data_IF_905112233654
#
_entry.id   IF_905112233654
#
_cell.length_a   1.000
_cell.length_b   1.000
_cell.length_c   1.000
_cell.angle_alpha   90.00
_cell.angle_beta   90.00
_cell.angle_gamma   90.00
#
_symmetry.space_group_name_H-M   'P 1'
#
loop_
_entity.id
_entity.type
_entity.pdbx_description
1 polymer ?
#
# COMPACT_ATOMS: atom_id res chain seq x y z
N UNK A 1 31.59 -45.88 0.31
CA UNK A 1 31.44 -44.97 0.85
C UNK A 1 31.41 -44.13 0.11
N UNK A 2 29.84 -43.80 -0.43
CA UNK A 2 28.63 -42.81 -0.35
C UNK A 2 28.45 -41.58 -1.20
N UNK A 3 28.65 -41.98 -2.40
CA UNK A 3 27.98 -40.76 -2.76
C UNK A 3 26.61 -40.16 -2.51
N UNK A 4 25.96 -41.01 -1.96
CA UNK A 4 24.74 -40.46 -0.91
C UNK A 4 25.15 -39.07 -0.19
N UNK A 5 26.20 -39.03 0.92
CA UNK A 5 26.43 -38.35 1.53
C UNK A 5 27.21 -37.01 1.35
N UNK A 6 26.98 -37.11 -0.17
CA UNK A 6 27.55 -35.18 -0.47
C UNK A 6 25.83 -34.52 -0.93
N UNK A 7 24.98 -35.13 -1.38
CA UNK A 7 23.53 -35.02 -1.58
C UNK A 7 22.78 -34.37 -0.56
N UNK A 8 22.99 -34.76 0.76
CA UNK A 8 22.39 -34.69 2.31
C UNK A 8 22.59 -32.71 2.36
N UNK A 9 24.10 -32.74 2.52
CA UNK A 9 24.57 -31.52 2.66
C UNK A 9 24.01 -30.43 2.38
N UNK A 10 23.99 -30.33 0.75
CA UNK A 10 22.64 -29.40 -0.15
C UNK A 10 21.71 -29.07 0.07
N UNK A 11 21.26 -30.34 0.61
CA UNK A 11 19.70 -30.29 1.38
C UNK A 11 19.11 -29.45 2.35
N UNK A 12 20.18 -29.89 3.68
CA UNK A 12 20.06 -28.94 4.37
C UNK A 12 20.20 -27.30 4.63
N UNK A 13 21.65 -27.35 3.63
CA UNK A 13 21.37 -25.70 3.75
C UNK A 13 20.42 -24.74 2.82
N UNK A 14 19.67 -25.29 1.99
CA UNK A 14 18.43 -25.28 1.02
C UNK A 14 17.56 -24.48 2.47
N UNK A 15 17.25 -25.06 3.25
CA UNK A 15 16.21 -25.30 4.13
C UNK A 15 16.59 -24.59 5.30
N UNK A 16 17.92 -24.08 5.88
CA UNK A 16 18.46 -22.62 7.06
C UNK A 16 17.83 -21.20 6.02
N UNK A 17 18.19 -21.29 4.78
CA UNK A 17 18.05 -19.95 4.06
C UNK A 17 16.66 -19.57 3.97
N UNK A 18 15.81 -20.92 3.81
CA UNK A 18 14.41 -20.49 3.28
C UNK A 18 13.49 -20.12 4.98
N UNK A 19 14.42 -21.02 6.11
CA UNK A 19 13.60 -20.63 7.19
C UNK A 19 13.77 -19.16 7.65
N UNK A 20 15.20 -18.52 7.25
CA UNK A 20 15.19 -17.44 7.59
C UNK A 20 14.39 -16.38 6.85
N UNK A 21 14.38 -16.76 6.06
CA UNK A 21 13.11 -15.63 4.94
C UNK A 21 11.52 -15.74 5.54
N UNK A 22 11.03 -16.97 6.08
CA UNK A 22 10.16 -17.21 6.61
C UNK A 22 9.47 -16.87 7.83
N UNK A 23 10.55 -17.24 8.80
CA UNK A 23 10.70 -16.40 10.10
C UNK A 23 10.34 -15.30 10.38
N UNK A 24 11.34 -14.07 9.16
CA UNK A 24 10.84 -12.53 9.29
C UNK A 24 10.07 -12.50 8.19
N UNK A 25 8.68 -12.81 7.31
CA UNK A 25 7.82 -12.25 6.80
C UNK A 25 6.78 -12.59 7.83
N UNK A 26 6.73 -13.87 8.39
CA UNK A 26 5.23 -14.78 9.45
C UNK A 26 5.61 -13.02 10.39
N UNK A 27 6.45 -12.60 10.79
CA UNK A 27 6.68 -11.09 11.48
C UNK A 27 5.71 -10.08 11.14
N UNK A 28 5.84 -9.80 10.06
CA UNK A 28 5.11 -8.74 9.06
C UNK A 28 3.65 -8.87 9.25
N UNK A 29 3.17 -10.14 8.36
CA UNK A 29 1.85 -9.80 8.41
C UNK A 29 1.23 -10.30 9.78
N UNK A 30 1.55 -10.72 10.60
CA UNK A 30 1.24 -10.35 12.28
C UNK A 30 1.28 -9.48 12.66
N UNK A 31 2.28 -8.23 12.55
CA UNK A 31 2.30 -7.16 12.87
C UNK A 31 1.27 -6.74 11.90
N UNK A 32 0.55 -6.32 11.21
CA UNK A 32 0.05 -5.85 10.23
C UNK A 32 -1.47 -6.47 11.28
N UNK A 33 -1.77 -7.46 11.10
CA UNK A 33 -2.86 -7.74 11.74
C UNK A 33 -2.86 -7.51 13.49
N UNK A 34 -1.80 -6.98 13.94
CA UNK A 34 -2.16 -6.46 15.24
C UNK A 34 -2.56 -5.11 15.27
N UNK A 35 -1.98 -4.71 14.24
CA UNK A 35 -2.01 -3.07 13.73
C UNK A 35 -3.35 -2.80 13.16
N UNK A 36 -4.14 -3.77 12.65
CA UNK A 36 -5.34 -3.37 12.00
C UNK A 36 -6.41 -4.79 12.41
N UNK A 37 -7.27 -4.61 13.16
CA UNK A 37 -8.18 -5.33 13.57
C UNK A 37 -9.44 -4.67 13.74
N UNK A 38 -10.56 -5.16 14.08
CA UNK A 38 -11.53 -4.35 14.86
C UNK A 38 -11.76 -4.07 16.27
N UNK A 39 -10.52 -4.43 16.88
CA UNK A 39 -10.21 -3.72 17.74
C UNK A 39 -10.44 -2.47 18.54
N UNK A 40 -11.00 -2.19 19.44
CA UNK A 40 -10.95 -0.65 19.99
C UNK A 40 -9.52 -0.19 20.32
N UNK A 41 -9.19 1.22 19.98
CA UNK A 41 -7.62 1.40 20.60
C UNK A 41 -7.91 3.52 20.78
N UNK A 42 -6.89 3.72 21.52
CA UNK A 42 -7.23 4.80 22.33
C UNK A 42 -5.58 5.41 22.07
N UNK A 43 -5.18 6.46 21.42
CA UNK A 43 -4.24 7.34 21.41
C UNK A 43 -4.07 7.83 22.24
N UNK A 44 -2.50 7.86 23.10
CA UNK A 44 -2.14 8.76 24.15
C UNK A 44 -2.09 10.45 24.07
N UNK A 45 -3.19 11.20 24.42
CA UNK A 45 -2.75 12.35 23.41
C UNK A 45 -1.53 13.71 24.52
N UNK A 46 -2.02 12.71 25.60
CA UNK A 46 -0.77 13.22 26.50
C UNK A 46 0.34 12.91 26.65
N UNK A 47 0.72 12.16 25.61
CA UNK A 47 2.14 12.06 25.40
C UNK A 47 3.25 13.07 25.15
N UNK A 48 3.99 13.00 26.24
CA UNK A 48 5.37 14.22 26.39
C UNK A 48 5.80 14.41 24.87
N UNK A 49 6.67 13.15 24.25
CA UNK A 49 6.99 14.03 22.86
C UNK A 49 6.25 14.47 21.64
N UNK A 50 4.73 13.85 21.41
CA UNK A 50 3.78 14.72 20.61
C UNK A 50 3.62 16.01 21.51
N UNK A 51 3.40 16.19 22.41
CA UNK A 51 3.21 17.51 23.04
C UNK A 51 4.62 18.51 22.97
N UNK A 52 5.50 17.47 22.97
CA UNK A 52 6.46 18.96 22.71
C UNK A 52 6.86 19.41 21.19
N UNK A 53 5.84 18.83 20.40
CA UNK A 53 5.96 19.37 18.56
C UNK A 53 4.65 20.66 18.81
N UNK A 54 3.92 21.08 19.86
CA UNK A 54 3.12 21.99 20.08
C UNK A 54 3.60 23.30 19.18
N UNK A 55 3.05 23.82 17.98
CA UNK A 55 2.89 25.05 17.30
C UNK A 55 1.64 25.45 16.96
N UNK A 56 1.68 26.83 17.28
CA UNK A 56 0.24 27.69 16.46
C UNK A 56 0.57 27.39 14.86
N UNK A 57 -1.21 26.83 14.77
CA UNK A 57 -1.71 26.76 13.45
C UNK A 57 -2.55 28.03 12.70
N UNK A 58 -1.96 28.57 12.34
CA UNK A 58 -2.67 29.95 11.69
C UNK A 58 -2.55 31.11 12.35
N UNK A 59 -2.97 32.33 12.00
CA UNK A 59 -3.41 33.42 12.77
C UNK A 59 -4.33 33.70 13.25
N UNK A 60 -5.47 32.84 13.26
CA UNK A 60 -7.21 33.15 13.80
C UNK A 60 -7.12 33.23 15.11
N UNK A 61 -7.88 33.42 15.87
CA UNK A 61 -8.16 33.70 17.52
C UNK A 61 -9.58 32.74 17.50
N UNK A 62 -9.80 31.92 18.62
CA UNK A 62 -8.91 32.17 19.72
C UNK A 62 -7.75 31.12 18.96
N UNK A 63 -6.66 31.46 19.32
CA UNK A 63 -5.27 30.50 18.94
C UNK A 63 -5.74 28.50 18.87
N UNK A 64 -5.42 28.44 17.69
CA UNK A 64 -5.53 26.41 17.65
C UNK A 64 -3.78 26.37 17.38
N UNK A 65 -3.72 25.00 18.16
CA UNK A 65 -2.23 24.70 18.13
C UNK A 65 -2.45 23.21 16.97
N UNK A 66 -1.65 22.92 16.50
CA UNK A 66 -0.75 21.43 15.50
C UNK A 66 0.23 20.66 16.74
N UNK A 67 0.12 19.68 16.28
CA UNK A 67 1.20 18.51 16.76
C UNK A 67 1.47 17.80 15.73
N UNK A 68 2.68 16.85 15.88
CA UNK A 68 3.44 16.38 14.67
C UNK A 68 4.71 15.55 15.33
N UNK A 69 4.18 14.02 15.22
CA UNK A 69 5.26 13.54 15.78
C UNK A 69 5.14 12.51 14.90
N UNK A 70 6.93 12.25 14.22
CA UNK A 70 6.77 10.92 13.21
C UNK A 70 7.60 9.87 14.44
N UNK A 71 7.36 8.98 14.59
CA UNK A 71 7.70 7.53 15.28
C UNK A 71 8.14 5.88 14.37
N UNK A 72 8.89 5.34 14.71
CA UNK A 72 8.96 4.24 14.54
C UNK A 72 8.44 2.80 15.32
N UNK A 73 7.79 2.13 14.65
CA UNK A 73 7.71 0.90 15.60
C UNK A 73 8.27 -0.27 14.27
N UNK A 74 8.77 -1.19 14.32
CA UNK A 74 9.57 -1.91 13.66
C UNK A 74 10.18 -1.35 12.76
N UNK A 75 9.37 -2.11 11.69
CA UNK A 75 9.90 -1.43 10.07
C UNK A 75 8.35 -0.44 9.76
N UNK A 76 7.89 -0.59 10.25
CA UNK A 76 6.95 0.68 9.59
C UNK A 76 6.80 2.23 10.45
N UNK A 77 6.73 2.95 10.11
CA UNK A 77 7.29 4.73 9.83
C UNK A 77 5.46 4.88 10.56
N UNK A 78 5.82 5.63 11.76
CA UNK A 78 4.35 6.24 11.90
C UNK A 78 4.15 7.95 12.30
N UNK A 79 3.29 8.35 11.45
CA UNK A 79 3.44 10.06 11.52
C UNK A 79 1.86 9.99 11.88
N UNK A 80 2.09 11.01 13.24
CA UNK A 80 0.75 11.18 13.94
C UNK A 80 0.92 13.01 13.55
N UNK A 81 -0.74 13.26 13.36
CA UNK A 81 -0.67 14.52 13.72
C UNK A 81 -1.98 15.01 14.59
N UNK A 82 -2.32 15.75 14.40
CA UNK A 82 -3.23 16.67 15.94
C UNK A 82 -3.57 17.77 15.67
N UNK A 83 -5.34 18.47 15.45
CA UNK A 83 -5.37 19.69 15.66
C UNK A 83 -5.45 19.39 17.05
N UNK A 84 -5.17 20.61 18.44
CA UNK A 84 -5.29 20.13 19.69
C UNK A 84 -6.78 20.55 20.10
N UNK A 85 -7.26 19.69 20.69
CA UNK A 85 -9.03 19.52 21.18
C UNK A 85 -10.07 19.58 20.09
N UNK A 86 -9.52 18.86 18.78
CA UNK A 86 -10.29 18.85 17.61
C UNK A 86 -10.12 17.36 17.26
N UNK A 87 -8.87 17.05 16.87
CA UNK A 87 -8.61 15.64 16.07
C UNK A 87 -7.32 15.13 15.86
N UNK A 88 -6.81 14.39 15.48
CA UNK A 88 -5.97 13.58 15.72
C UNK A 88 -6.10 12.15 14.49
N UNK A 89 -5.05 12.18 13.96
CA UNK A 89 -4.51 11.15 12.96
C UNK A 89 -3.10 10.75 12.90
N UNK A 90 -3.57 8.81 12.56
CA UNK A 90 -2.06 8.32 12.83
C UNK A 90 -1.93 7.65 10.90
N UNK A 91 -0.71 7.93 10.04
CA UNK A 91 -0.08 7.30 9.35
C UNK A 91 0.82 6.03 9.24
N UNK A 92 0.45 4.91 9.19
CA UNK A 92 1.33 3.78 9.40
C UNK A 92 1.90 3.53 7.75
N UNK A 93 3.07 3.40 7.46
CA UNK A 93 4.14 3.26 6.49
C UNK A 93 4.80 1.97 6.77
N UNK A 94 4.25 0.94 6.59
CA UNK A 94 5.20 -0.26 6.60
C UNK A 94 5.95 -0.23 5.24
N UNK A 95 7.69 -0.67 5.70
CA UNK A 95 8.09 -0.49 4.44
C UNK A 95 7.93 -1.57 3.41
N UNK A 96 7.60 -2.66 3.63
CA UNK A 96 7.00 -3.65 2.72
C UNK A 96 5.57 -3.48 2.28
N UNK A 97 5.29 -4.38 1.11
CA UNK A 97 4.28 -4.41 0.80
C UNK A 97 3.26 -3.32 -0.07
N UNK A 98 2.09 -3.56 0.34
CA UNK A 98 1.25 -2.71 -1.19
C UNK A 98 0.39 -1.44 -0.17
N UNK A 99 0.74 -1.91 0.62
CA UNK A 99 -0.60 -1.47 1.96
C UNK A 99 -0.14 -0.33 2.90
N UNK A 100 -1.03 0.81 2.99
CA UNK A 100 -0.63 2.09 4.42
C UNK A 100 -2.13 1.40 5.43
N UNK A 101 -1.81 2.05 6.31
CA UNK A 101 -3.04 2.21 7.44
C UNK A 101 -3.38 3.29 7.94
N UNK A 102 -4.58 3.95 7.58
CA UNK A 102 -4.71 5.32 8.03
C UNK A 102 -5.76 5.14 9.82
N UNK A 103 -5.60 5.83 10.82
CA UNK A 103 -6.47 5.67 11.81
C UNK A 103 -7.07 7.18 12.17
N UNK A 104 -7.96 7.63 12.68
CA UNK A 104 -8.83 9.00 12.63
C UNK A 104 -8.99 8.68 14.45
N UNK A 105 -8.74 9.35 15.32
CA UNK A 105 -9.24 9.66 16.67
C UNK A 105 -10.39 10.98 17.04
N UNK A 106 -11.03 10.86 17.65
CA UNK A 106 -11.82 12.30 18.58
C UNK A 106 -10.86 12.67 19.26
N UNK A 107 -11.19 14.11 19.99
CA UNK A 107 -10.47 14.47 20.71
C UNK A 107 -10.08 13.81 21.93
N UNK A 108 -11.05 13.00 22.66
CA UNK A 108 -10.25 11.90 24.06
C UNK A 108 -9.43 11.13 23.36
N UNK A 109 -9.29 11.29 22.51
CA UNK A 109 -8.23 10.09 21.67
C UNK A 109 -8.42 8.89 21.54
N UNK A 110 -9.63 8.82 21.47
CA UNK A 110 -10.56 7.23 20.98
C UNK A 110 -10.46 7.06 19.73
N UNK A 111 -9.89 6.13 18.97
CA UNK A 111 -10.39 5.45 17.89
C UNK A 111 -11.59 5.67 17.07
N UNK A 112 -11.89 6.82 16.13
CA UNK A 112 -12.71 7.40 15.34
C UNK A 112 -12.76 6.32 13.61
N UNK A 113 -11.89 6.10 13.22
CA UNK A 113 -11.93 5.10 12.36
C UNK A 113 -10.55 4.43 12.29
N UNK A 114 -10.14 3.22 11.48
CA UNK A 114 -9.36 3.13 10.64
C UNK A 114 -9.15 2.20 9.22
N UNK A 115 -8.74 2.57 8.40
CA UNK A 115 -8.62 1.79 7.21
C UNK A 115 -7.68 1.38 6.70
N UNK A 116 -7.28 0.73 5.54
CA UNK A 116 -6.36 0.10 4.42
C UNK A 116 -6.50 0.98 2.90
N UNK A 117 -4.96 1.89 2.87
CA UNK A 117 -4.88 2.35 1.73
C UNK A 117 -3.89 1.88 0.93
N UNK A 118 -4.37 1.71 -0.41
CA UNK A 118 -2.92 1.33 -1.69
C UNK A 118 -2.22 2.33 -1.60
N UNK A 119 -0.90 1.82 -1.42
CA UNK A 119 0.13 2.92 -1.50
C UNK A 119 -0.06 3.72 -3.09
N UNK A 120 -0.22 3.17 -4.08
CA UNK A 120 -0.06 3.37 -5.42
C UNK A 120 -1.54 3.94 -5.85
N UNK A 121 -2.22 3.94 -5.36
CA UNK A 121 -3.56 4.26 -5.91
C UNK A 121 -4.67 4.86 -4.88
N UNK A 122 -4.13 5.40 -3.67
CA UNK A 122 -4.78 6.02 -2.99
C UNK A 122 -6.36 5.49 -2.60
N UNK A 123 -6.80 4.48 -3.15
CA UNK A 123 -8.13 3.95 -2.49
C UNK A 123 -8.10 3.37 -1.38
N UNK A 124 -8.96 3.16 -0.72
CA UNK A 124 -9.32 2.49 0.23
C UNK A 124 -9.72 0.85 -0.47
N UNK A 125 -9.27 -0.17 0.99
CA UNK A 125 -9.14 -1.61 0.41
C UNK A 125 -9.13 -2.17 1.48
N UNK A 126 -9.33 -3.15 1.61
CA UNK A 126 -9.74 -4.16 2.79
C UNK A 126 -11.32 -3.99 3.69
N UNK A 127 -11.25 -3.71 4.98
CA UNK A 127 -12.36 -3.32 5.70
C UNK A 127 -12.14 -1.90 6.34
N UNK A 128 -13.30 -1.22 6.51
CA UNK A 128 -12.84 -0.02 7.69
C UNK A 128 -13.75 -0.19 8.67
N UNK A 129 -13.25 0.26 9.69
CA UNK A 129 -14.28 0.31 11.20
C UNK A 129 -13.70 1.09 11.77
N UNK A 130 -15.11 1.35 11.73
CA UNK A 130 -15.60 2.68 12.56
C UNK A 130 -16.37 2.65 13.98
N UNK A 131 -16.08 3.50 14.62
CA UNK A 131 -15.94 3.73 15.68
C UNK A 131 -16.88 4.72 16.55
N UNK A 132 -17.87 5.05 17.75
CA UNK A 132 -18.18 6.21 18.04
C UNK A 132 -16.83 6.76 19.47
N UNK A 133 -17.67 8.02 19.59
CA UNK A 133 -16.57 8.56 21.00
C UNK A 133 -16.16 7.81 21.88
N UNK A 134 -17.45 6.99 22.02
CA UNK A 134 -17.38 5.94 23.88
C UNK A 134 -16.11 4.87 22.97
N UNK A 135 -16.01 4.35 21.80
CA UNK A 135 -15.14 3.11 21.37
C UNK A 135 -15.59 2.07 21.18
N UNK A 136 -17.16 2.47 20.77
CA UNK A 136 -18.20 1.03 20.26
C UNK A 136 -17.78 0.99 18.92
N UNK A 137 -17.46 0.19 18.53
CA UNK A 137 -17.54 -0.24 17.12
C UNK A 137 -19.10 -0.06 16.44
N UNK A 138 -18.99 0.90 15.26
CA UNK A 138 -20.75 1.07 14.96
C UNK A 138 -20.60 0.87 13.69
N UNK A 139 -19.97 0.58 12.94
CA UNK A 139 -19.65 0.19 11.58
C UNK A 139 -18.91 -0.47 10.85
N UNK A 140 -18.74 -1.68 10.10
CA UNK A 140 -17.84 -2.21 8.76
C UNK A 140 -18.25 -1.97 7.76
N UNK A 141 -17.47 -1.39 6.69
CA UNK A 141 -17.03 -1.27 5.53
C UNK A 141 -16.38 -2.62 4.42
N UNK A 142 -16.66 -2.93 3.96
CA UNK A 142 -15.74 -4.20 3.04
C UNK A 142 -15.80 -3.59 1.83
N UNK A 143 -14.63 -3.08 1.33
CA UNK A 143 -14.36 -2.62 0.15
C UNK A 143 -13.99 -3.55 -0.72
N UNK A 144 -13.69 -4.98 -0.41
CA UNK A 144 -13.78 -5.90 -1.36
C UNK A 144 -14.70 -6.72 -1.40
N UNK A 145 -15.87 -6.29 -1.12
CA UNK A 145 -17.53 -7.07 -1.58
C UNK A 145 -17.47 -7.11 -3.06
N UNK A 146 -17.76 -8.29 -2.91
CA UNK A 146 -17.83 -8.53 -4.34
C UNK A 146 -16.89 -8.79 -5.18
N UNK A 147 -15.78 -8.24 -5.21
CA UNK A 147 -14.23 -8.75 -5.93
C UNK A 147 -14.16 -10.10 -5.93
N UNK A 148 -13.89 -10.67 -6.98
CA UNK A 148 -13.81 -12.40 -7.26
C UNK A 148 -11.91 -12.60 -6.93
N UNK A 149 -11.29 -11.56 -7.43
CA UNK A 149 -10.21 -11.39 -7.33
C UNK A 149 -9.40 -10.92 -6.52
N UNK A 150 -8.30 -11.57 -5.50
CA UNK A 150 -7.85 -11.69 -4.64
C UNK A 150 -6.51 -10.49 -5.06
N UNK A 151 -6.03 -9.47 -3.81
CA UNK A 151 -4.71 -8.66 -4.67
C UNK A 151 -3.80 -9.68 -4.77
N UNK A 152 -3.03 -10.60 -4.19
CA UNK A 152 -2.21 -11.40 -4.28
C UNK A 152 -1.86 -12.51 -5.32
N UNK A 153 -3.29 -12.38 -6.25
CA UNK A 153 -3.59 -13.08 -7.28
C UNK A 153 -3.62 -11.68 -8.40
N UNK A 154 -3.99 -10.84 -8.25
CA UNK A 154 -3.14 -9.66 -9.08
C UNK A 154 -1.71 -9.49 -8.86
N UNK A 155 -1.08 -9.14 -7.99
CA UNK A 155 0.14 -9.33 -7.91
C UNK A 155 1.26 -10.39 -8.56
N UNK A 156 0.29 -11.51 -8.47
CA UNK A 156 1.27 -13.14 -9.20
C UNK A 156 1.16 -12.33 -10.65
N UNK A 157 -0.25 -12.18 -11.58
CA UNK A 157 -0.30 -11.54 -12.59
C UNK A 157 0.76 -10.83 -13.13
N UNK A 158 0.69 -9.38 -12.44
CA UNK A 158 1.51 -8.27 -12.20
C UNK A 158 3.28 -8.79 -12.29
N UNK A 159 4.05 -9.60 -11.49
CA UNK A 159 4.96 -10.01 -11.30
C UNK A 159 5.52 -10.84 -12.94
N UNK A 160 4.33 -11.87 -13.35
CA UNK A 160 4.44 -12.43 -14.71
C UNK A 160 5.05 -11.57 -15.92
N UNK A 161 3.98 -10.16 -15.80
CA UNK A 161 4.52 -9.66 -17.07
C UNK A 161 5.59 -8.20 -16.72
N UNK A 162 6.03 -8.28 -15.63
CA UNK A 162 7.35 -7.07 -15.28
C UNK A 162 8.08 -8.28 -15.85
N UNK A 163 8.60 -9.69 -15.66
CA UNK A 163 9.43 -10.42 -16.09
C UNK A 163 9.63 -10.52 -17.59
N UNK A 164 7.90 -10.85 -18.05
CA UNK A 164 7.66 -10.63 -19.44
C UNK A 164 8.59 -9.85 -20.72
N UNK A 165 8.05 -8.34 -20.07
CA UNK A 165 8.79 -7.53 -20.67
C UNK A 165 9.96 -6.57 -19.75
N UNK A 166 10.43 -7.41 -19.19
CA UNK A 166 12.10 -6.71 -18.58
C UNK A 166 11.67 -5.56 -17.52
N UNK A 167 10.83 -5.33 -17.09
CA UNK A 167 10.80 -4.20 -16.00
C UNK A 167 11.51 -5.08 -14.66
N UNK A 168 12.19 -4.10 -13.98
CA UNK A 168 13.20 -4.30 -12.35
C UNK A 168 12.16 -4.11 -11.43
N UNK A 169 11.26 -3.91 -11.44
CA UNK A 169 10.12 -3.09 -10.17
C UNK A 169 9.47 -4.53 -9.35
N UNK A 170 9.57 -4.53 -7.96
CA UNK A 170 9.10 -5.67 -7.14
C UNK A 170 7.73 -5.66 -7.16
N UNK A 171 6.98 -6.66 -7.34
CA UNK A 171 5.58 -6.68 -7.69
C UNK A 171 5.04 -7.78 -6.29
N UNK A 172 5.77 -8.94 -5.73
CA UNK A 172 5.41 -9.38 -4.96
C UNK A 172 4.51 -8.10 -3.75
N UNK A 173 3.36 -9.08 -3.12
CA UNK A 173 2.49 -8.81 -2.31
C UNK A 173 3.07 -8.04 -1.08
N UNK A 174 3.94 -8.95 -0.68
CA UNK A 174 5.39 -8.18 0.42
C UNK A 174 6.26 -7.65 0.09
N UNK A 175 6.58 -7.64 -1.01
CA UNK A 175 7.58 -6.61 -1.97
C UNK A 175 7.50 -5.49 -1.22
N UNK A 176 9.26 -4.78 -1.64
CA UNK A 176 9.36 -3.24 -1.47
C UNK A 176 8.83 -2.52 -2.53
N UNK A 177 7.93 -1.73 -2.56
CA UNK A 177 7.17 -1.37 -4.13
C UNK A 177 8.00 -0.14 -3.93
N UNK A 178 8.15 0.08 -5.39
CA UNK A 178 8.25 1.94 -5.60
C UNK A 178 6.35 2.89 -5.63
N UNK A 179 6.49 3.39 -4.38
CA UNK A 179 5.25 4.29 -4.49
C UNK A 179 5.25 5.47 -5.10
N UNK A 180 6.53 6.12 -5.60
CA UNK A 180 7.17 7.02 -5.90
C UNK A 180 6.93 7.59 -7.58
N UNK A 181 5.43 7.51 -7.59
CA UNK A 181 4.53 7.51 -8.94
C UNK A 181 5.30 8.62 -10.18
N UNK A 182 6.40 9.05 -9.97
CA UNK A 182 7.28 10.11 -11.16
C UNK A 182 7.87 9.47 -12.40
N UNK A 183 7.25 9.75 -13.55
CA UNK A 183 7.12 9.73 -14.96
C UNK A 183 8.74 8.99 -15.36
N UNK A 184 10.11 9.53 -14.34
CA UNK A 184 11.17 9.29 -14.51
C UNK A 184 11.54 8.00 -13.99
N UNK A 185 10.24 7.54 -12.71
CA UNK A 185 11.08 6.36 -11.86
C UNK A 185 10.26 4.98 -12.02
N UNK A 186 10.83 3.83 -13.05
CA UNK A 186 10.34 2.62 -13.03
C UNK A 186 9.61 2.51 -11.31
N UNK A 187 8.19 2.30 -12.20
CA UNK A 187 7.36 1.72 -10.81
C UNK A 187 5.76 0.99 -11.62
N UNK A 188 5.53 0.05 -10.34
CA UNK A 188 4.22 -0.22 -10.74
C UNK A 188 2.73 0.05 -10.09
N UNK A 189 1.58 0.31 -10.19
CA UNK A 189 0.28 0.82 -10.25
C UNK A 189 -0.54 -0.17 -10.06
N UNK A 190 -1.84 -0.71 -9.40
CA UNK A 190 -2.68 -1.83 -9.26
C UNK A 190 -3.85 -1.15 -8.59
N UNK A 191 -4.64 -1.27 -9.22
CA UNK A 191 -6.02 0.05 -8.61
C UNK A 191 -7.41 -0.86 -9.07
N UNK A 192 -8.61 -0.50 -9.05
CA UNK A 192 -9.66 -1.11 -9.12
C UNK A 192 -10.61 -0.41 -9.93
N UNK A 193 -11.72 -0.83 -11.12
CA UNK A 193 -11.94 0.25 -12.05
C UNK A 193 -13.42 -0.50 -12.31
N UNK A 194 -15.07 0.13 -11.89
CA UNK A 194 -16.11 -0.54 -12.12
C UNK A 194 -16.51 0.66 -13.46
N UNK A 195 -16.99 -0.29 -14.29
CA UNK A 195 -17.20 0.49 -15.62
C UNK A 195 -18.68 -0.69 -16.56
N UNK A 196 -19.63 0.14 -16.60
CA UNK A 196 -21.08 -0.68 -16.66
C UNK A 196 -21.28 -1.53 -16.10
N UNK A 197 -21.23 -1.75 -14.63
CA UNK A 197 -21.36 -2.60 -14.11
C UNK A 197 -20.65 -3.83 -13.67
N UNK A 198 -19.38 -3.79 -14.55
CA UNK A 198 -18.67 -4.75 -14.28
C UNK A 198 -17.30 -3.90 -13.63
N UNK A 199 -16.64 -5.03 -12.59
CA UNK A 199 -15.51 -4.81 -12.11
C UNK A 199 -14.47 -5.24 -12.80
N UNK A 200 -13.17 -4.39 -12.89
CA UNK A 200 -11.80 -4.40 -13.49
C UNK A 200 -10.64 -4.24 -12.37
N UNK A 201 -9.84 -5.07 -12.37
CA UNK A 201 -8.16 -4.95 -12.24
C UNK A 201 -7.43 -3.93 -13.18
N UNK A 202 -6.72 -3.49 -12.83
CA UNK A 202 -5.75 -2.69 -13.70
C UNK A 202 -4.21 -2.60 -13.25
N UNK A 203 -3.42 -3.38 -13.92
CA UNK A 203 -2.09 -3.59 -13.79
C UNK A 203 -1.07 -2.36 -14.52
N UNK A 204 -0.65 -1.38 -14.28
CA UNK A 204 0.41 0.00 -14.59
C UNK A 204 1.72 -0.12 -14.91
N UNK A 205 2.59 -0.71 -15.70
CA UNK A 205 3.46 -0.43 -15.56
C UNK A 205 4.56 0.66 -15.99
N UNK A 206 5.32 1.33 -15.65
CA UNK A 206 6.02 2.24 -15.64
C UNK A 206 7.60 2.38 -15.90
N UNK A 207 7.93 2.56 -17.02
CA UNK A 207 10.01 2.60 -17.55
C UNK A 207 9.97 3.45 -18.19
N UNK A 208 11.31 4.23 -17.39
CA UNK A 208 12.14 5.65 -18.29
C UNK A 208 12.71 4.80 -18.82
N UNK A 209 13.21 5.40 -20.25
CA UNK A 209 14.23 5.19 -21.02
C UNK A 209 14.65 6.69 -21.28
N UNK A 210 16.36 6.63 -21.05
CA UNK A 210 17.24 7.52 -21.35
C UNK A 210 18.09 7.42 -22.31
N UNK A 211 17.85 7.04 -23.48
CA UNK A 211 18.41 6.36 -24.47
C UNK A 211 19.32 7.90 -25.24
N UNK A 212 18.76 8.89 -25.17
CA UNK A 212 19.52 10.27 -24.69
C UNK A 212 18.84 11.11 -24.10
N UNK A 213 19.83 12.27 -24.22
CA UNK A 213 19.39 13.59 -22.55
C UNK A 213 18.17 14.47 -23.19
N UNK A 214 17.67 14.18 -24.86
CA UNK A 214 16.53 15.05 -25.37
C UNK A 214 15.21 14.17 -25.59
N UNK A 215 15.62 12.67 -25.76
CA UNK A 215 14.48 11.68 -25.73
C UNK A 215 14.14 11.11 -24.18
N UNK A 216 13.54 12.21 -23.81
CA UNK A 216 13.10 11.21 -22.92
C UNK A 216 11.30 10.81 -22.69
N UNK A 217 11.52 9.59 -23.28
CA UNK A 217 10.16 8.25 -23.41
C UNK A 217 10.30 7.69 -22.33
N UNK A 218 8.82 7.31 -21.97
CA UNK A 218 8.54 6.49 -21.03
C UNK A 218 7.48 5.49 -22.03
N UNK A 219 8.18 4.30 -21.45
CA UNK A 219 7.55 2.69 -21.82
C UNK A 219 6.56 2.71 -20.68
N UNK A 220 5.07 2.11 -21.03
CA UNK A 220 4.00 1.89 -20.50
C UNK A 220 3.44 0.30 -20.93
N UNK A 221 3.21 -0.21 -19.60
CA UNK A 221 2.20 -1.53 -20.18
C UNK A 221 1.22 -0.92 -19.16
N UNK A 222 -0.44 -1.43 -19.83
CA UNK A 222 -1.35 -1.06 -18.80
C UNK A 222 -1.76 -2.61 -19.40
N UNK A 223 -2.61 -3.53 -18.11
CA UNK A 223 -3.68 -4.82 -18.42
C UNK A 223 -4.34 -4.56 -17.64
N UNK A 224 -5.61 -4.99 -18.37
CA UNK A 224 -7.03 -4.99 -18.10
C UNK A 224 -7.21 -6.14 -17.60
N UNK A 225 -7.81 -6.77 -16.64
CA UNK A 225 -8.04 -7.61 -15.97
C UNK A 225 -9.76 -8.04 -15.68
N UNK A 226 -10.45 -8.65 -16.46
CA UNK A 226 -11.68 -8.70 -15.97
C UNK A 226 -12.19 -9.49 -14.90
N UNK A 227 -12.79 -9.15 -13.52
CA UNK A 227 -13.21 -9.40 -12.36
C UNK A 227 -13.56 -11.05 -12.00
N UNK A 228 -14.63 -10.74 -13.38
CA UNK A 228 -15.92 -11.78 -13.40
C UNK A 228 -14.99 -13.11 -14.07
N UNK A 229 -13.87 -12.77 -14.67
CA UNK A 229 -13.71 -13.85 -15.54
C UNK A 229 -12.10 -14.21 -15.12
N UNK A 230 -11.61 -13.35 -14.24
CA UNK A 230 -10.35 -13.29 -13.94
C UNK A 230 -9.61 -13.48 -15.65
N UNK A 231 -10.13 -13.16 -16.52
CA UNK A 231 -8.99 -13.52 -17.88
C UNK A 231 -8.37 -11.41 -18.61
N UNK A 232 -7.26 -11.51 -18.92
CA UNK A 232 -6.92 -10.43 -19.86
C UNK A 232 -7.88 -9.76 -20.29
N UNK A 233 -8.45 -8.48 -20.64
CA UNK A 233 -9.42 -8.24 -21.79
C UNK A 233 -8.82 -7.32 -22.31
N UNK A 234 -8.31 -6.51 -22.08
CA UNK A 234 -7.18 -5.47 -22.64
C UNK A 234 -5.50 -5.54 -22.36
N UNK A 235 -4.89 -5.39 -23.37
CA UNK A 235 -3.94 -4.51 -22.82
C UNK A 235 -3.21 -3.75 -23.66
N UNK A 236 -2.65 -2.84 -23.54
CA UNK A 236 -1.96 -1.79 -23.97
C UNK A 236 -0.70 -1.54 -23.56
N UNK A 237 0.48 -1.53 -24.46
CA UNK A 237 1.68 -1.44 -24.31
C UNK A 237 1.94 -0.34 -25.44
N UNK A 238 2.96 0.88 -24.67
CA UNK A 238 3.03 2.31 -25.85
C UNK A 238 4.14 3.09 -25.01
N UNK A 239 4.39 4.14 -25.71
CA UNK A 239 5.51 4.74 -25.33
C UNK A 239 4.71 6.52 -25.57
N UNK A 240 5.06 6.77 -24.24
CA UNK A 240 4.42 8.32 -24.12
C UNK A 240 5.58 9.58 -23.52
N UNK A 241 6.21 10.41 -24.42
CA UNK A 241 6.33 11.71 -23.44
C UNK A 241 5.42 12.54 -22.19
N UNK A 242 6.48 12.35 -21.27
CA UNK A 242 6.28 13.64 -20.11
C UNK A 242 4.48 13.44 -19.05
N UNK A 243 4.14 12.31 -19.66
CA UNK A 243 2.62 12.28 -19.11
C UNK A 243 2.97 11.52 -17.44
N UNK A 244 1.82 12.50 -17.15
CA UNK A 244 1.66 11.85 -15.51
C UNK A 244 1.06 10.46 -15.37
N UNK A 245 -0.21 10.46 -16.13
CA UNK A 245 -1.38 9.09 -16.24
C UNK A 245 -1.02 8.56 -16.99
N UNK A 246 -1.36 7.42 -16.62
CA UNK A 246 -1.18 5.99 -17.44
C UNK A 246 -2.84 6.15 -19.13
N UNK A 247 -2.26 5.97 -19.60
CA UNK A 247 -3.94 5.66 -20.76
C UNK A 247 -4.96 5.08 -19.95
N UNK A 248 -5.92 5.17 -19.42
CA UNK A 248 -6.69 4.61 -18.71
C UNK A 248 -7.62 3.73 -19.89
N UNK A 249 -7.83 2.08 -19.86
CA UNK A 249 -9.25 1.53 -20.45
C UNK A 249 -10.46 2.12 -20.27
N UNK A 250 -10.94 2.50 -21.46
CA UNK A 250 -12.21 3.10 -21.44
C UNK A 250 -12.63 4.84 -21.30
N UNK A 251 -11.74 5.67 -21.14
CA UNK A 251 -11.18 7.07 -21.47
C UNK A 251 -11.92 7.22 -23.30
N UNK A 252 -13.12 7.74 -23.25
CA UNK A 252 -13.00 7.93 -24.75
C UNK A 252 -12.50 9.33 -25.06
N UNK A 253 -11.82 9.41 -26.12
CA UNK A 253 -10.68 10.28 -26.95
C UNK A 253 -11.09 11.62 -27.11
#
# INVERSE_FOLDING_TARGET
>A
MNKHFKIINILMICFTINACNTQKNVNINKAMEQLFNYNFEKLDINNKELLATKSRYGTVEPAKFIVRLNSAYYNIRIETYGLLGVYYDQWLYPKKGWFKIYKEFYPNGNIRLKRIFNKTSNGDYGKMYEFNEQGKLIKITDFEEGWLTSFEEVTRIATKYAKKYNYKVETAFDGEINDDQLWKNEYVKIWRKEHEGKKYWLIGFNKAHFENSDDRKTERLVILIDDSTRQIVDKNHYFDWYNRYFKEPFEEK
#
